data_IF_157583414818
#
_entry.id   IF_157583414818
#
_cell.length_a   1.000
_cell.length_b   1.000
_cell.length_c   1.000
_cell.angle_alpha   90.00
_cell.angle_beta   90.00
_cell.angle_gamma   90.00
#
_symmetry.space_group_name_H-M   'P 1'
#
loop_
_entity.id
_entity.type
_entity.pdbx_description
1 polymer ?
#
# COMPACT_ATOMS: atom_id res chain seq x y z
N UNK A 1 4.63 16.04 -18.18
CA UNK A 1 5.95 15.36 -18.35
C UNK A 1 6.14 14.68 -17.21
N UNK A 2 6.02 13.24 -17.47
CA UNK A 2 6.61 12.13 -16.49
C UNK A 2 7.76 12.25 -16.16
N UNK A 3 7.33 12.39 -14.71
CA UNK A 3 8.40 13.12 -13.54
C UNK A 3 10.23 12.18 -13.99
N UNK A 4 11.33 11.97 -14.61
CA UNK A 4 12.35 11.52 -14.86
C UNK A 4 12.54 10.37 -13.13
N UNK A 5 12.18 10.89 -12.66
CA UNK A 5 12.48 9.63 -11.35
C UNK A 5 11.72 8.68 -10.77
N UNK A 6 10.14 9.08 -11.78
CA UNK A 6 8.98 7.77 -11.69
C UNK A 6 9.25 7.00 -12.80
N UNK A 7 9.53 7.71 -14.02
CA UNK A 7 10.19 6.76 -14.70
C UNK A 7 11.09 5.97 -14.49
N UNK A 8 12.41 6.04 -14.26
CA UNK A 8 13.66 5.10 -13.58
C UNK A 8 12.91 4.19 -12.31
N UNK A 9 11.89 4.56 -11.60
CA UNK A 9 11.22 3.65 -10.65
C UNK A 9 10.44 2.78 -11.85
N UNK A 10 9.47 3.44 -12.49
CA UNK A 10 8.87 2.24 -13.04
C UNK A 10 9.41 1.27 -14.25
N UNK A 11 10.75 1.63 -14.42
CA UNK A 11 11.55 0.83 -15.35
C UNK A 11 12.44 -0.42 -14.22
N UNK A 12 12.53 0.09 -13.10
CA UNK A 12 12.59 -1.03 -12.44
C UNK A 12 11.54 -2.34 -11.96
N UNK A 13 10.45 -1.58 -12.22
CA UNK A 13 8.96 -2.71 -12.06
C UNK A 13 9.46 -3.60 -13.20
N UNK A 14 9.40 -3.17 -14.47
CA UNK A 14 9.78 -4.19 -15.15
C UNK A 14 10.44 -5.11 -15.44
N UNK A 15 11.32 -4.69 -14.36
CA UNK A 15 12.34 -5.77 -14.14
C UNK A 15 12.07 -7.68 -13.17
N UNK A 16 11.54 -6.90 -12.02
CA UNK A 16 10.97 -7.85 -11.60
C UNK A 16 9.44 -8.00 -11.54
N UNK A 17 8.93 -7.62 -12.55
CA UNK A 17 7.16 -7.65 -12.80
C UNK A 17 7.20 -9.15 -13.12
N UNK A 18 7.78 -10.27 -13.60
CA UNK A 18 7.45 -11.80 -13.92
C UNK A 18 6.87 -12.40 -12.20
N UNK A 19 8.18 -11.59 -10.93
CA UNK A 19 7.69 -12.26 -9.86
C UNK A 19 6.66 -11.52 -8.84
N UNK A 20 6.62 -10.41 -9.24
CA UNK A 20 5.13 -9.34 -8.83
C UNK A 20 3.76 -10.28 -8.76
N UNK A 21 3.58 -11.05 -9.81
CA UNK A 21 1.51 -11.81 -9.59
C UNK A 21 1.77 -12.75 -8.85
N UNK A 22 0.31 -12.16 -9.02
CA UNK A 22 -0.81 -13.33 -7.96
C UNK A 22 -0.15 -14.89 -7.68
N UNK A 23 0.51 -15.44 -9.12
CA UNK A 23 1.18 -16.53 -8.95
C UNK A 23 2.35 -16.97 -8.77
N UNK A 24 3.28 -16.12 -8.77
CA UNK A 24 4.36 -16.35 -8.15
C UNK A 24 4.40 -16.00 -6.50
N UNK A 25 3.51 -16.56 -5.60
CA UNK A 25 3.71 -16.95 -4.72
C UNK A 25 4.81 -17.55 -4.05
N UNK A 26 5.97 -17.02 -3.33
CA UNK A 26 7.14 -18.35 -2.72
C UNK A 26 8.53 -17.97 -2.51
N UNK A 27 8.64 -17.15 -3.55
CA UNK A 27 10.50 -17.64 -3.73
C UNK A 27 11.09 -16.17 -3.15
N UNK A 28 10.20 -15.66 -3.49
CA UNK A 28 11.08 -13.73 -3.34
C UNK A 28 10.79 -12.94 -2.15
N UNK A 29 11.79 -12.44 -1.07
CA UNK A 29 11.53 -11.00 -0.29
C UNK A 29 10.65 -9.99 -0.73
N UNK A 30 9.63 -9.91 -0.36
CA UNK A 30 8.95 -9.17 -1.11
C UNK A 30 8.17 -8.14 -0.22
N UNK A 31 8.42 -6.74 0.15
CA UNK A 31 7.39 -6.00 0.90
C UNK A 31 6.05 -4.64 0.02
N UNK A 32 5.00 -4.83 0.40
CA UNK A 32 4.17 -4.35 -0.54
C UNK A 32 3.55 -3.24 -0.06
N UNK A 33 3.42 -1.90 -0.48
CA UNK A 33 3.36 -1.03 0.44
C UNK A 33 2.15 -0.55 0.27
N UNK A 34 0.50 -0.63 0.85
CA UNK A 34 -0.89 -0.19 0.37
C UNK A 34 -1.31 0.84 0.49
N UNK A 35 -1.52 1.66 -0.63
CA UNK A 35 -1.92 3.35 0.41
C UNK A 35 -3.39 3.40 -1.04
N UNK A 36 -4.65 3.58 -0.31
CA UNK A 36 -5.59 3.16 -0.84
C UNK A 36 -6.49 4.83 -0.97
N UNK A 37 -5.66 5.73 -1.68
CA UNK A 37 -6.01 6.71 -1.77
C UNK A 37 -7.14 6.93 -2.43
N UNK A 38 -8.18 7.90 -2.26
CA UNK A 38 -9.50 8.46 -2.55
C UNK A 38 -8.76 9.76 -3.60
N UNK A 39 -8.26 10.46 -4.53
CA UNK A 39 -7.69 11.00 -5.13
C UNK A 39 -8.49 12.33 -6.08
N UNK A 40 -9.81 11.74 -5.96
CA UNK A 40 -10.78 12.71 -6.58
C UNK A 40 -11.90 13.77 -5.60
N UNK A 41 -13.04 14.45 -6.62
CA UNK A 41 -13.53 15.09 -5.37
C UNK A 41 -14.83 14.17 -4.83
N UNK A 42 -14.65 14.28 -3.57
CA UNK A 42 -15.24 13.40 -3.02
C UNK A 42 -16.80 14.35 -2.11
N UNK A 43 -17.87 14.36 -2.57
CA UNK A 43 -18.61 14.52 -1.63
C UNK A 43 -18.86 14.90 0.20
N UNK A 44 -18.68 15.58 0.62
CA UNK A 44 -18.71 15.40 1.85
C UNK A 44 -19.24 14.81 3.13
N UNK A 45 -20.81 14.34 3.01
CA UNK A 45 -21.37 13.09 2.84
C UNK A 45 -20.62 11.70 2.78
N UNK A 46 -19.46 11.62 2.01
CA UNK A 46 -18.89 10.20 2.01
C UNK A 46 -17.95 10.26 2.89
N UNK A 47 -17.65 11.01 3.52
CA UNK A 47 -16.64 11.09 4.62
C UNK A 47 -16.79 10.32 5.32
N UNK A 48 -17.49 10.23 5.98
CA UNK A 48 -17.99 8.63 7.07
C UNK A 48 -17.69 7.52 6.82
N UNK A 49 -17.78 7.13 5.61
CA UNK A 49 -17.40 5.71 4.50
C UNK A 49 -15.96 5.76 4.20
N UNK A 50 -14.99 6.77 4.07
CA UNK A 50 -13.80 6.67 3.38
C UNK A 50 -13.08 5.47 4.40
N UNK A 51 -12.66 5.67 5.45
CA UNK A 51 -12.24 3.94 6.52
C UNK A 51 -12.92 2.70 5.54
N UNK A 52 -14.29 2.80 5.67
CA UNK A 52 -14.29 1.58 4.78
C UNK A 52 -14.03 1.09 3.45
N UNK A 53 -13.73 2.44 2.79
CA UNK A 53 -12.96 2.37 1.51
C UNK A 53 -11.71 1.88 1.54
N UNK A 54 -10.92 2.46 3.13
CA UNK A 54 -9.70 2.18 2.40
C UNK A 54 -9.15 0.86 3.03
N UNK A 55 -9.87 0.19 4.15
CA UNK A 55 -10.30 -1.11 4.91
C UNK A 55 -10.93 -2.30 3.42
N UNK A 56 -10.95 -1.87 2.41
CA UNK A 56 -11.42 -2.50 1.39
C UNK A 56 -10.74 -3.39 0.97
N UNK A 57 -9.33 -3.49 0.79
CA UNK A 57 -8.41 -4.07 0.10
C UNK A 57 -7.73 -4.64 1.11
N UNK A 58 -7.89 -4.74 2.26
CA UNK A 58 -7.32 -5.66 2.99
C UNK A 58 -7.55 -7.38 2.80
N UNK A 59 -9.12 -7.43 2.23
CA UNK A 59 -9.08 -8.98 1.57
C UNK A 59 -8.27 -9.41 0.58
N UNK A 60 -7.82 -8.36 -0.44
CA UNK A 60 -7.06 -8.89 -1.09
C UNK A 60 -5.48 -8.81 -0.99
N UNK A 61 -5.31 -7.98 -0.09
CA UNK A 61 -3.80 -7.81 -0.17
C UNK A 61 -3.28 -9.10 1.79
N UNK A 62 -4.44 -9.36 2.44
CA UNK A 62 -4.03 -10.45 2.97
C UNK A 62 -3.58 -11.65 2.29
N UNK A 63 -4.18 -12.32 1.19
CA UNK A 63 -3.92 -13.20 0.65
C UNK A 63 -2.50 -12.86 0.28
N UNK A 64 -2.06 -11.91 -0.11
CA UNK A 64 -0.25 -11.76 -0.34
C UNK A 64 0.86 -12.18 1.01
N UNK A 65 0.02 -12.04 2.11
CA UNK A 65 1.13 -12.97 3.51
C UNK A 65 0.75 -14.25 3.12
N UNK A 66 0.03 -14.84 2.07
CA UNK A 66 0.21 -16.30 1.66
C UNK A 66 1.74 -16.89 1.80
N UNK A 67 2.54 -16.21 0.84
CA UNK A 67 3.68 -15.94 0.62
C UNK A 67 4.90 -15.46 1.88
N UNK A 68 5.75 -17.04 2.38
CA UNK A 68 6.04 -16.64 4.06
C UNK A 68 7.02 -16.00 4.05
N UNK A 69 7.60 -15.58 2.65
CA UNK A 69 8.38 -14.03 2.76
C UNK A 69 7.87 -12.52 2.38
N UNK A 70 7.01 -12.20 2.51
CA UNK A 70 5.88 -10.98 1.67
C UNK A 70 5.29 -10.80 3.11
N UNK A 71 6.12 -9.36 3.29
CA UNK A 71 5.90 -8.50 4.02
C UNK A 71 4.67 -7.19 3.27
N UNK A 72 3.53 -6.90 4.52
CA UNK A 72 2.60 -5.95 3.83
C UNK A 72 2.70 -4.88 4.87
N UNK A 73 2.56 -3.55 4.45
CA UNK A 73 2.57 -2.29 4.79
C UNK A 73 1.34 -1.27 4.68
N UNK A 74 0.45 -1.60 5.43
CA UNK A 74 -0.90 -1.14 5.18
C UNK A 74 -1.32 0.06 5.46
N UNK A 75 -1.80 1.21 4.93
CA UNK A 75 -1.46 2.46 4.81
C UNK A 75 -2.81 3.08 4.92
N UNK A 76 -3.52 3.78 5.97
CA UNK A 76 -4.86 4.31 6.27
C UNK A 76 -4.82 5.64 6.84
N UNK A 77 -6.04 6.62 6.31
CA UNK A 77 -6.02 7.74 7.28
C UNK A 77 -6.45 7.94 8.86
N UNK A 78 -7.49 6.87 9.18
CA UNK A 78 -7.60 6.30 9.94
C UNK A 78 -7.21 4.79 10.19
N UNK A 79 -7.30 4.63 11.84
CA UNK A 79 -6.86 3.57 12.53
C UNK A 79 -7.46 2.45 12.31
N UNK A 80 -7.27 1.06 11.64
CA UNK A 80 -8.26 0.12 11.47
C UNK A 80 -8.43 -0.58 12.73
N UNK A 81 -10.24 -0.64 13.11
CA UNK A 81 -10.37 -1.30 14.63
C UNK A 81 -9.73 -2.91 14.27
N UNK A 82 -9.12 -3.29 15.50
CA UNK A 82 -8.38 -4.68 15.86
C UNK A 82 -9.82 -5.82 15.36
N UNK A 83 -10.53 -5.51 15.48
CA UNK A 83 -11.77 -6.63 15.70
C UNK A 83 -11.77 -6.64 13.66
N UNK A 84 -11.65 -5.88 12.92
CA UNK A 84 -11.42 -5.97 11.46
C UNK A 84 -10.66 -6.43 10.85
N UNK A 85 -8.82 -6.14 11.29
CA UNK A 85 -8.22 -7.34 10.78
C UNK A 85 -8.08 -8.72 11.56
N UNK A 86 -8.45 -8.74 12.49
CA UNK A 86 -9.76 -10.45 13.27
C UNK A 86 -9.82 -10.89 12.04
N UNK A 87 -10.91 -10.43 11.95
CA UNK A 87 -11.91 -11.22 10.80
C UNK A 87 -11.61 -11.62 9.61
N UNK A 88 -10.29 -10.40 9.12
CA UNK A 88 -10.02 -10.84 7.56
C UNK A 88 -8.63 -11.96 7.70
N UNK A 89 -8.14 -12.09 8.83
CA UNK A 89 -7.03 -13.01 9.03
C UNK A 89 -7.94 -14.02 9.06
N UNK A 90 -8.79 -14.61 10.23
CA UNK A 90 -9.84 -15.30 10.22
C UNK A 90 -10.65 -16.21 8.98
N UNK A 91 -10.63 -15.28 7.99
CA UNK A 91 -11.32 -15.45 7.04
C UNK A 91 -10.21 -16.24 5.74
N UNK A 92 -8.87 -16.01 5.92
CA UNK A 92 -8.18 -16.75 5.16
C UNK A 92 -7.36 -17.88 5.54
N UNK A 93 -8.02 -19.75 5.55
CA UNK A 93 -7.23 -20.73 5.92
C UNK A 93 -5.29 -20.47 5.94
N UNK A 94 -5.06 -20.92 7.43
CA UNK A 94 -3.47 -21.06 7.47
C UNK A 94 -3.09 -19.31 7.76
N UNK A 95 -4.20 -18.70 8.03
CA UNK A 95 -3.36 -17.29 7.79
C UNK A 95 -3.21 -16.41 9.15
N UNK A 96 -3.90 -17.19 10.26
CA UNK A 96 -4.07 -16.35 11.16
C UNK A 96 -3.29 -17.55 12.34
N UNK A 97 -1.96 -16.78 12.12
CA UNK A 97 -0.50 -16.79 12.59
C UNK A 97 -0.02 -15.66 13.37
N UNK A 98 1.43 -15.74 14.78
CA UNK A 98 1.79 -14.98 14.61
C UNK A 98 2.60 -15.06 13.57
N UNK A 99 3.82 -15.38 12.85
CA UNK A 99 4.86 -15.03 11.90
C UNK A 99 3.52 -14.22 11.22
N UNK A 100 2.59 -14.54 10.34
CA UNK A 100 1.48 -13.76 9.32
C UNK A 100 1.49 -12.56 9.74
N UNK A 101 0.72 -12.45 10.96
CA UNK A 101 0.50 -11.38 12.10
C UNK A 101 1.95 -10.33 11.50
N UNK A 102 3.19 -10.83 12.41
CA UNK A 102 4.28 -9.98 12.50
C UNK A 102 4.93 -9.73 11.41
N UNK A 103 4.19 -10.20 9.95
CA UNK A 103 4.74 -9.63 8.55
C UNK A 103 3.63 -8.32 8.27
N UNK A 104 2.38 -8.21 8.92
CA UNK A 104 1.83 -7.20 8.29
C UNK A 104 2.05 -5.98 9.41
N UNK A 105 1.71 -4.85 8.84
CA UNK A 105 2.20 -3.42 9.59
C UNK A 105 1.30 -2.58 9.33
N UNK A 106 0.05 -1.90 10.29
CA UNK A 106 -0.44 -0.78 9.64
C UNK A 106 -0.07 0.05 10.17
N UNK A 107 0.13 1.53 9.68
CA UNK A 107 0.14 3.16 9.57
C UNK A 107 -0.79 3.76 9.34
N UNK A 108 -1.26 3.86 10.44
CA UNK A 108 -2.06 5.32 10.76
C UNK A 108 -1.98 6.83 10.59
N UNK A 109 -2.35 7.42 9.32
CA UNK A 109 -1.76 8.99 10.01
C UNK A 109 -3.10 9.82 10.68
N UNK A 110 -4.32 9.34 11.58
CA UNK A 110 -5.09 9.61 12.41
C UNK A 110 -5.22 11.20 11.55
N UNK A 111 -5.98 10.75 10.82
CA UNK A 111 -6.48 12.01 9.91
C UNK A 111 -7.68 12.13 8.66
N UNK A 112 -8.77 12.87 9.59
CA UNK A 112 -10.28 12.36 8.95
C UNK A 112 -9.94 13.40 7.96
N UNK A 113 -9.54 14.43 7.31
CA UNK A 113 -10.09 15.36 6.80
C UNK A 113 -10.29 15.18 5.09
N UNK A 114 -11.20 15.57 4.26
CA UNK A 114 -11.09 15.13 3.16
C UNK A 114 -10.59 15.57 2.28
N UNK A 115 -9.23 14.59 2.16
CA UNK A 115 -7.98 15.55 1.11
C UNK A 115 -7.35 13.67 0.59
N UNK A 116 -7.23 13.97 0.02
CA UNK A 116 -6.58 12.40 -1.05
C UNK A 116 -5.32 11.47 -0.08
N UNK A 117 -5.18 10.09 0.41
CA UNK A 117 -4.57 9.76 1.67
C UNK A 117 -3.00 10.36 0.98
N UNK A 118 -2.47 10.07 -0.20
CA UNK A 118 -1.62 10.59 -1.15
C UNK A 118 -0.85 11.76 -0.52
N UNK A 119 -1.66 13.02 -0.85
CA UNK A 119 -1.78 14.71 -0.62
C UNK A 119 -1.46 14.15 1.35
N UNK A 120 -2.00 13.47 2.07
CA UNK A 120 -1.32 13.25 3.58
C UNK A 120 -0.46 13.20 3.77
N UNK A 121 0.46 12.33 3.07
CA UNK A 121 1.33 11.48 3.48
C UNK A 121 2.31 12.41 2.95
N UNK A 122 2.33 12.78 1.86
CA UNK A 122 3.20 13.68 1.37
C UNK A 122 3.82 14.57 1.95
N UNK A 123 2.65 15.39 2.80
CA UNK A 123 2.44 16.57 3.72
C UNK A 123 3.11 16.35 5.08
N UNK A 124 3.36 14.95 4.98
CA UNK A 124 4.34 14.00 6.59
C UNK A 124 5.44 14.17 6.26
N UNK A 125 7.00 14.14 5.89
CA UNK A 125 7.82 13.55 5.91
C UNK A 125 7.86 12.32 7.40
N UNK A 126 7.48 12.36 8.46
CA UNK A 126 7.82 11.54 9.24
C UNK A 126 7.02 10.44 9.45
N UNK A 127 6.04 10.22 8.56
CA UNK A 127 4.99 9.48 8.22
C UNK A 127 5.88 8.80 6.51
N UNK A 128 6.32 9.23 6.11
CA UNK A 128 7.03 8.74 4.87
C UNK A 128 8.35 8.09 5.69
N UNK A 129 9.04 8.40 6.43
CA UNK A 129 10.04 7.69 7.35
C UNK A 129 10.15 6.70 7.69
N UNK A 130 8.45 6.55 8.49
CA UNK A 130 7.98 5.33 9.15
C UNK A 130 7.64 4.39 7.91
N UNK A 131 7.21 4.82 7.40
CA UNK A 131 6.68 3.73 6.26
C UNK A 131 8.06 2.79 5.33
N UNK A 132 9.39 3.83 5.05
CA UNK A 132 10.66 3.64 4.80
C UNK A 132 11.21 2.33 6.03
N UNK A 133 10.99 2.47 7.17
CA UNK A 133 11.75 1.95 8.33
C UNK A 133 10.84 0.91 8.68
N UNK A 134 9.54 0.39 7.81
CA UNK A 134 8.75 -0.13 7.86
C UNK A 134 9.17 -1.55 6.60
N UNK A 135 9.62 -0.67 5.65
CA UNK A 135 9.80 -1.83 4.24
C UNK A 135 10.87 -2.58 4.38
N UNK A 136 12.12 -2.17 5.54
CA UNK A 136 12.95 -2.85 5.44
C UNK A 136 14.05 -2.46 3.98
N UNK A 137 14.92 -4.26 3.90
CA UNK A 137 15.81 -3.90 2.47
C UNK A 137 15.07 -5.76 1.86
N UNK A 138 14.11 -5.63 1.18
CA UNK A 138 13.72 -6.71 0.34
C UNK A 138 14.48 -7.01 -0.71
N UNK A 139 14.35 -7.84 -1.93
CA UNK A 139 14.58 -7.63 -2.95
C UNK A 139 13.86 -7.45 -3.84
N UNK A 140 12.24 -6.85 -3.58
CA UNK A 140 11.30 -6.29 -4.30
C UNK A 140 10.46 -5.61 -3.08
N UNK A 141 10.47 -4.36 -3.66
CA UNK A 141 9.27 -3.86 -3.12
C UNK A 141 8.90 -2.20 -3.50
N UNK A 142 7.41 -2.83 -3.43
CA UNK A 142 6.48 -1.52 -4.37
C UNK A 142 5.44 -0.96 -3.75
N UNK A 143 4.37 -0.20 -4.19
CA UNK A 143 3.51 1.05 -3.90
C UNK A 143 2.22 0.14 -4.27
N UNK A 144 1.31 -0.30 -3.96
CA UNK A 144 -0.26 -0.30 -3.93
C UNK A 144 -1.06 0.30 -4.37
N UNK A 145 -1.32 1.11 -5.44
CA UNK A 145 -2.29 2.24 -5.22
C UNK A 145 -3.57 1.88 -5.08
N UNK A 146 -4.47 2.48 -4.95
CA UNK A 146 -6.09 2.50 -5.69
C UNK A 146 -6.71 3.05 -6.68
N UNK A 147 -6.03 4.34 -6.63
CA UNK A 147 -6.18 5.12 -7.76
C UNK A 147 -4.61 5.21 -8.53
N UNK A 148 -4.45 5.30 -9.69
CA UNK A 148 -3.27 6.10 -10.65
C UNK A 148 -3.27 7.55 -10.63
N UNK A 149 -2.79 8.87 -9.85
CA UNK A 149 -2.83 10.34 -10.03
C UNK A 149 -1.37 10.60 -9.78
N UNK A 150 -1.36 11.80 -10.29
CA UNK A 150 -0.40 12.76 -10.08
C UNK A 150 0.38 12.38 -8.79
N UNK A 151 -0.34 12.39 -7.68
CA UNK A 151 -0.33 12.40 -5.91
C UNK A 151 0.34 10.94 -5.53
N UNK A 152 0.12 10.25 -6.76
CA UNK A 152 0.34 8.76 -6.51
C UNK A 152 2.00 8.48 -6.77
N UNK A 153 2.13 9.31 -8.16
CA UNK A 153 3.07 9.26 -8.91
C UNK A 153 4.36 10.17 -7.62
N UNK A 154 3.88 10.89 -7.25
CA UNK A 154 4.70 11.63 -6.16
C UNK A 154 5.21 10.97 -4.99
N UNK A 155 3.81 10.04 -4.65
CA UNK A 155 4.26 9.57 -3.87
C UNK A 155 5.02 8.57 -3.46
N UNK A 156 5.17 7.97 -4.64
CA UNK A 156 6.36 6.76 -5.30
C UNK A 156 7.54 7.31 -5.09
N UNK A 157 7.69 8.69 -5.62
CA UNK A 157 8.72 9.24 -5.98
C UNK A 157 9.58 9.28 -4.49
N UNK A 158 8.73 9.73 -3.74
CA UNK A 158 9.03 10.32 -2.45
C UNK A 158 9.48 8.81 -1.31
N UNK A 159 8.64 7.75 -1.88
CA UNK A 159 9.52 7.01 -1.10
C UNK A 159 10.34 6.03 -1.62
N UNK A 160 10.59 6.08 -2.97
CA UNK A 160 11.31 5.67 -3.67
C UNK A 160 11.14 4.08 -4.24
N UNK A 161 9.77 4.07 -4.57
CA UNK A 161 9.50 2.71 -4.72
C UNK A 161 8.77 2.89 -5.87
N UNK A 162 8.45 1.82 -6.78
CA UNK A 162 8.10 1.69 -8.09
C UNK A 162 6.50 1.34 -7.82
N UNK A 163 5.63 1.87 -8.63
CA UNK A 163 3.93 1.58 -8.89
C UNK A 163 3.37 0.07 -9.38
N UNK A 164 2.81 -0.26 -8.85
CA UNK A 164 1.52 -1.51 -9.59
C UNK A 164 0.39 -0.83 -10.04
N UNK A 165 0.78 0.07 -11.08
CA UNK A 165 -0.35 0.89 -11.89
C UNK A 165 0.03 1.54 -13.09
N UNK A 166 -1.31 1.95 -13.83
CA UNK A 166 -0.28 2.35 -14.88
C UNK A 166 -0.38 3.81 -14.98
N UNK A 167 0.96 4.32 -16.08
CA UNK A 167 1.23 5.52 -16.42
C UNK A 167 0.11 6.41 -16.02
N UNK A 168 0.20 7.82 -15.04
CA UNK A 168 -0.86 8.62 -14.73
C UNK A 168 -1.04 9.45 -16.06
N UNK A 169 -0.39 9.33 -17.03
CA UNK A 169 -0.48 10.06 -18.32
C UNK A 169 -1.35 9.54 -19.14
N UNK A 170 -1.57 8.77 -19.15
CA UNK A 170 -2.79 7.44 -19.89
C UNK A 170 -3.56 8.09 -19.86
#
# INVERSE_FOLDING_TARGET
MTDPAFAELQSKLRDFWPTVTLRSIGDVERTVVVVHSISFDVPDQLIPVFPAYEERFLCLVLSLLRAPRSRVVYVTSQPIHPRVLDYYFGLVPDLDTDEARGRFSSVSLVDGRNEPLSRKLLARPGALRRIRGLIGDPEIAFLLPFCMTDDEAKLAVALGLPIYGSDPEL
#
